data_IF_173581328054
#
_entry.id   IF_173581328054
#
_cell.length_a   1.000
_cell.length_b   1.000
_cell.length_c   1.000
_cell.angle_alpha   90.00
_cell.angle_beta   90.00
_cell.angle_gamma   90.00
#
_symmetry.space_group_name_H-M   'P 1'
#
loop_
_entity.id
_entity.type
_entity.pdbx_description
1 polymer ?
#
# COMPACT_ATOMS: atom_id res chain seq x y z
N UNK A 1 -51.94 50.02 -5.85
CA UNK A 1 -50.25 49.81 -5.52
C UNK A 1 -49.47 49.82 -6.88
N UNK A 2 -48.29 50.61 -7.19
CA UNK A 2 -47.67 51.36 -8.46
C UNK A 2 -46.82 50.44 -8.85
N UNK A 3 -46.95 50.12 -10.40
CA UNK A 3 -46.16 49.43 -10.89
C UNK A 3 -44.98 49.50 -12.20
N UNK A 4 -44.17 49.71 -11.20
CA UNK A 4 -42.72 50.45 -11.65
C UNK A 4 -42.09 49.06 -12.13
N UNK A 5 -41.88 48.27 -10.93
CA UNK A 5 -40.49 46.75 -10.80
C UNK A 5 -41.62 46.03 -11.85
N UNK A 6 -40.92 46.02 -13.30
CA UNK A 6 -41.47 45.18 -14.14
C UNK A 6 -40.07 44.19 -14.46
N UNK A 7 -40.50 42.42 -15.02
CA UNK A 7 -39.67 41.74 -15.46
C UNK A 7 -39.42 42.11 -17.14
N UNK A 8 -38.01 42.36 -17.48
CA UNK A 8 -37.69 42.38 -18.85
C UNK A 8 -38.43 40.92 -19.69
N UNK A 9 -39.54 41.06 -20.64
CA UNK A 9 -39.97 40.22 -21.54
C UNK A 9 -39.19 40.43 -22.75
N UNK A 10 -38.82 41.32 -23.14
CA UNK A 10 -37.44 41.48 -24.38
C UNK A 10 -36.11 42.33 -23.89
N UNK A 11 -35.28 41.98 -24.50
CA UNK A 11 -34.05 42.18 -24.19
C UNK A 11 -33.73 43.93 -25.06
N UNK A 12 -32.99 44.45 -24.36
CA UNK A 12 -32.00 45.68 -25.24
C UNK A 12 -32.15 44.99 -26.63
N UNK A 13 -32.34 45.71 -28.11
CA UNK A 13 -31.60 44.91 -29.19
C UNK A 13 -30.57 45.90 -29.94
N UNK A 14 -29.50 45.39 -29.78
CA UNK A 14 -28.32 46.45 -30.04
C UNK A 14 -29.00 47.08 -31.27
N UNK A 15 -28.62 48.32 -31.85
CA UNK A 15 -28.99 49.23 -33.47
C UNK A 15 -27.54 49.31 -33.14
N UNK A 16 -27.36 49.82 -34.79
CA UNK A 16 -25.91 50.53 -35.37
C UNK A 16 -25.26 51.45 -34.54
N UNK A 17 -26.03 51.98 -33.33
CA UNK A 17 -25.35 53.35 -33.16
C UNK A 17 -24.27 52.61 -32.02
N UNK A 18 -24.70 51.66 -32.04
CA UNK A 18 -23.42 50.70 -30.86
C UNK A 18 -22.21 49.77 -31.58
N UNK A 19 -22.67 49.92 -32.97
CA UNK A 19 -20.67 49.38 -33.57
C UNK A 19 -21.36 49.10 -34.90
N UNK A 20 -21.69 50.44 -35.55
CA UNK A 20 -21.66 50.40 -37.17
C UNK A 20 -21.82 51.77 -37.51
N UNK A 21 -20.48 52.70 -37.46
CA UNK A 21 -20.83 54.02 -37.62
C UNK A 21 -20.89 54.66 -38.69
N UNK A 22 -22.46 54.79 -39.25
CA UNK A 22 -22.85 56.42 -39.72
C UNK A 22 -23.23 57.58 -39.16
N UNK A 23 -22.82 58.41 -38.80
CA UNK A 23 -23.19 59.57 -38.49
C UNK A 23 -24.74 59.92 -38.55
N UNK A 24 -25.46 60.15 -38.14
CA UNK A 24 -26.50 61.10 -37.52
C UNK A 24 -26.57 62.13 -36.68
N UNK A 25 -25.19 61.98 -35.99
CA UNK A 25 -24.65 62.45 -35.31
C UNK A 25 -23.48 63.02 -35.00
N UNK A 26 -23.12 63.30 -33.95
CA UNK A 26 -21.65 63.94 -34.04
C UNK A 26 -20.85 62.81 -33.40
N UNK A 27 -19.50 62.89 -33.60
CA UNK A 27 -18.82 61.64 -32.32
C UNK A 27 -18.58 61.91 -30.92
N UNK A 28 -18.62 60.88 -30.25
CA UNK A 28 -18.58 61.42 -28.60
C UNK A 28 -16.44 61.13 -28.62
N UNK A 29 -16.32 62.28 -28.18
CA UNK A 29 -14.64 62.48 -27.54
C UNK A 29 -14.38 61.47 -26.16
N UNK A 30 -14.76 61.08 -25.48
CA UNK A 30 -15.58 60.00 -24.67
C UNK A 30 -14.44 58.66 -24.69
N UNK A 31 -13.15 58.16 -24.37
CA UNK A 31 -12.50 57.19 -24.25
C UNK A 31 -12.93 56.47 -22.85
N UNK A 32 -12.95 55.23 -22.62
CA UNK A 32 -12.48 54.07 -21.84
C UNK A 32 -11.24 53.87 -21.46
N UNK A 33 -10.97 53.51 -20.38
CA UNK A 33 -9.65 52.89 -19.69
C UNK A 33 -9.45 51.67 -20.68
N UNK A 34 -10.94 50.58 -21.07
CA UNK A 34 -11.00 49.59 -21.57
C UNK A 34 -10.64 49.98 -23.08
N UNK A 35 -10.74 51.04 -23.56
CA UNK A 35 -10.38 51.71 -25.49
C UNK A 35 -8.93 52.04 -25.76
N UNK A 36 -8.38 51.99 -24.54
CA UNK A 36 -6.88 52.06 -25.10
C UNK A 36 -5.92 51.15 -26.01
N UNK A 37 -5.12 51.65 -26.49
CA UNK A 37 -4.54 50.60 -27.18
C UNK A 37 -3.99 49.54 -27.12
N UNK A 38 -4.47 48.55 -26.63
CA UNK A 38 -3.56 47.10 -25.72
C UNK A 38 -4.37 45.50 -26.92
N UNK A 39 -2.54 44.79 -26.97
CA UNK A 39 -2.76 43.84 -26.89
C UNK A 39 -3.09 44.28 -29.23
N UNK A 40 -2.72 44.74 -29.68
CA UNK A 40 -2.14 45.53 -31.04
C UNK A 40 -1.92 44.52 -31.80
N UNK A 41 -1.36 43.78 -31.54
CA UNK A 41 -0.52 42.63 -32.38
C UNK A 41 -1.24 41.12 -31.73
N UNK A 42 -1.89 40.59 -33.09
CA UNK A 42 -2.50 38.98 -33.42
C UNK A 42 -1.32 38.22 -33.25
N UNK A 43 -1.63 37.01 -32.69
CA UNK A 43 -0.79 35.85 -32.70
C UNK A 43 -1.12 35.17 -33.33
N UNK A 44 -0.46 34.69 -34.23
CA UNK A 44 -0.55 33.93 -35.62
C UNK A 44 -0.11 32.46 -35.46
N UNK A 45 -0.78 31.24 -36.10
CA UNK A 45 -0.12 30.32 -36.01
C UNK A 45 0.98 29.53 -36.57
N UNK A 46 1.77 29.54 -35.99
CA UNK A 46 3.05 28.92 -37.41
C UNK A 46 3.64 27.35 -37.27
N UNK A 47 4.58 26.94 -38.13
CA UNK A 47 5.34 25.46 -37.60
C UNK A 47 4.13 24.33 -37.34
N UNK A 48 5.09 23.48 -36.86
CA UNK A 48 4.43 22.56 -35.77
C UNK A 48 3.01 22.76 -35.34
N UNK A 49 2.59 23.76 -34.85
CA UNK A 49 1.39 24.18 -34.88
C UNK A 49 -0.11 24.08 -35.71
N UNK A 50 0.39 23.78 -37.04
CA UNK A 50 -0.17 23.90 -38.09
C UNK A 50 -0.33 22.19 -38.51
N UNK A 51 -0.67 21.31 -37.72
CA UNK A 51 -1.04 19.79 -38.15
C UNK A 51 -1.82 19.30 -38.83
N UNK A 52 -1.62 18.31 -40.02
CA UNK A 52 -3.05 17.94 -40.45
C UNK A 52 -3.86 17.15 -39.67
N UNK A 53 -5.06 17.72 -39.11
CA UNK A 53 -5.80 17.37 -38.13
C UNK A 53 -6.79 15.92 -38.29
N UNK A 54 -6.44 15.10 -39.47
CA UNK A 54 -7.58 14.07 -39.75
C UNK A 54 -6.71 13.02 -39.50
N UNK A 55 -5.46 12.97 -39.73
CA UNK A 55 -4.45 11.45 -39.39
C UNK A 55 -4.09 11.35 -38.40
N UNK A 56 -3.00 11.93 -38.46
CA UNK A 56 -2.27 12.95 -37.23
C UNK A 56 -3.08 12.51 -35.85
N UNK A 57 -3.80 13.05 -35.54
CA UNK A 57 -5.33 13.33 -34.50
C UNK A 57 -5.88 12.05 -33.98
N UNK A 58 -6.34 10.96 -34.91
CA UNK A 58 -6.73 9.66 -34.82
C UNK A 58 -5.19 8.94 -33.90
N UNK A 59 -4.53 9.00 -34.76
CA UNK A 59 -3.22 8.19 -33.61
C UNK A 59 -2.76 8.60 -33.06
N UNK A 60 -2.68 10.09 -32.60
CA UNK A 60 -2.42 10.57 -30.95
C UNK A 60 -3.18 10.39 -29.90
N UNK A 61 -4.64 10.68 -30.46
CA UNK A 61 -5.94 10.08 -29.52
C UNK A 61 -5.38 8.57 -29.12
N UNK A 62 -5.40 7.39 -30.24
CA UNK A 62 -5.09 6.36 -29.74
C UNK A 62 -3.80 6.23 -28.86
N UNK A 63 -2.78 7.09 -29.06
CA UNK A 63 -1.56 6.50 -28.06
C UNK A 63 -1.94 6.98 -26.84
N UNK A 64 -2.67 8.47 -26.85
CA UNK A 64 -3.07 9.27 -25.78
C UNK A 64 -4.01 8.04 -24.73
N UNK A 65 -5.22 7.32 -25.10
CA UNK A 65 -6.23 6.57 -24.64
C UNK A 65 -5.38 5.03 -24.12
N UNK A 66 -4.54 4.70 -24.85
CA UNK A 66 -3.41 3.56 -24.47
C UNK A 66 -2.40 3.82 -22.97
N UNK A 67 -2.13 5.46 -23.15
CA UNK A 67 -1.61 6.07 -22.20
C UNK A 67 -2.04 6.47 -20.56
N UNK A 68 -3.24 6.77 -21.02
CA UNK A 68 -4.10 6.85 -19.91
C UNK A 68 -4.58 5.41 -19.27
N UNK A 69 -5.09 4.07 -20.32
CA UNK A 69 -5.57 2.98 -20.15
C UNK A 69 -4.27 2.36 -18.89
N UNK A 70 -3.20 2.66 -19.40
CA UNK A 70 -1.84 2.04 -18.96
C UNK A 70 -1.53 3.01 -17.18
N UNK A 71 -1.62 4.17 -17.42
CA UNK A 71 -1.59 4.85 -15.95
C UNK A 71 -3.15 4.89 -14.85
N UNK A 72 -4.41 4.61 -15.49
CA UNK A 72 -5.43 4.48 -14.78
C UNK A 72 -5.31 3.14 -14.28
N UNK A 73 -4.76 2.16 -14.51
CA UNK A 73 -4.19 0.69 -14.11
C UNK A 73 -3.30 1.16 -12.73
N UNK A 74 -2.55 1.97 -12.62
CA UNK A 74 -1.66 2.65 -11.66
C UNK A 74 -1.82 3.92 -11.13
N UNK A 75 -3.31 4.45 -10.78
CA UNK A 75 -3.65 5.02 -10.06
C UNK A 75 -2.76 5.18 -8.82
N UNK A 76 -3.10 6.75 -8.28
CA UNK A 76 -1.85 7.45 -7.09
C UNK A 76 -2.86 6.87 -5.87
N UNK A 77 -2.14 5.81 -5.21
CA UNK A 77 -2.37 5.19 -4.36
C UNK A 77 -2.87 3.62 -4.23
N UNK A 78 -2.94 2.72 -5.44
CA UNK A 78 -2.45 1.73 -6.05
C UNK A 78 -2.00 1.25 -7.13
N UNK A 79 -0.44 1.58 -6.49
CA UNK A 79 0.66 1.14 -7.21
C UNK A 79 0.37 -0.71 -7.10
N UNK A 80 0.41 -1.46 -7.79
CA UNK A 80 0.93 -3.10 -7.17
C UNK A 80 2.53 -2.87 -7.27
N UNK A 81 2.68 -3.62 -5.72
CA UNK A 81 4.01 -3.79 -5.81
C UNK A 81 4.70 -4.65 -6.37
N UNK A 82 5.59 -4.80 -7.15
CA UNK A 82 6.50 -4.86 -8.39
C UNK A 82 7.36 -5.81 -7.30
N UNK A 83 7.65 -7.11 -6.52
CA UNK A 83 8.60 -7.32 -5.95
C UNK A 83 10.02 -7.30 -6.28
N UNK A 84 10.43 -7.24 -7.61
CA UNK A 84 11.69 -6.80 -8.38
C UNK A 84 12.01 -5.45 -8.03
N UNK A 85 11.02 -4.61 -7.98
CA UNK A 85 11.23 -2.92 -7.46
C UNK A 85 11.49 -2.69 -6.52
N UNK A 86 10.39 -3.36 -5.73
CA UNK A 86 10.83 -3.39 -3.97
C UNK A 86 12.20 -4.22 -3.42
N UNK A 87 12.62 -5.11 -4.07
CA UNK A 87 13.76 -5.34 -3.80
C UNK A 87 15.22 -4.86 -4.11
N UNK A 88 14.89 -4.10 -5.35
CA UNK A 88 16.24 -3.10 -5.84
C UNK A 88 16.13 -1.71 -4.52
N UNK A 89 14.80 -1.52 -4.27
CA UNK A 89 14.67 -0.19 -3.55
C UNK A 89 15.31 -0.97 -1.64
N UNK A 90 15.21 -2.72 -1.52
CA UNK A 90 15.15 -2.82 -0.67
C UNK A 90 17.20 -2.66 0.02
N UNK A 91 17.80 -3.48 -1.66
CA UNK A 91 19.14 -3.33 -1.77
C UNK A 91 19.72 -1.95 -1.85
N UNK A 92 19.16 -0.60 -2.42
CA UNK A 92 19.20 0.73 -1.71
C UNK A 92 19.56 0.89 -0.82
N UNK A 93 18.80 0.69 0.04
CA UNK A 93 18.49 1.00 1.38
C UNK A 93 19.46 0.12 2.13
N UNK A 94 20.13 -0.94 1.91
CA UNK A 94 21.07 -1.77 2.19
C UNK A 94 22.33 -1.02 2.26
N UNK A 95 22.50 -0.57 0.97
CA UNK A 95 23.68 -0.33 0.51
C UNK A 95 23.99 1.35 1.26
N UNK A 96 22.73 2.21 2.01
CA UNK A 96 22.83 3.35 2.64
C UNK A 96 23.15 2.63 3.75
N UNK A 97 22.85 1.65 4.39
CA UNK A 97 22.98 1.01 5.47
C UNK A 97 24.68 1.10 5.63
N UNK A 98 25.78 0.08 4.84
CA UNK A 98 26.84 0.08 4.59
C UNK A 98 27.76 1.41 4.85
N UNK A 99 27.10 2.22 4.74
CA UNK A 99 28.08 3.87 5.09
C UNK A 99 27.97 3.98 7.04
N UNK A 100 27.51 3.14 7.77
CA UNK A 100 27.30 3.24 9.14
C UNK A 100 28.59 2.53 9.53
N UNK A 101 29.38 3.40 10.02
CA UNK A 101 30.81 2.46 10.38
C UNK A 101 30.72 1.35 11.67
N UNK A 102 30.40 -0.07 11.05
CA UNK A 102 30.34 -1.04 11.67
C UNK A 102 31.06 -1.68 12.68
N UNK A 103 32.12 -1.07 13.25
CA UNK A 103 33.30 -1.42 14.06
C UNK A 103 32.95 0.10 15.22
N UNK A 104 32.25 0.86 15.34
CA UNK A 104 31.39 1.65 16.20
C UNK A 104 30.50 1.26 16.91
N UNK A 105 29.56 0.20 16.10
CA UNK A 105 28.40 -0.03 16.49
C UNK A 105 28.46 -1.49 17.41
N UNK A 106 30.03 -2.49 16.87
CA UNK A 106 29.88 -3.23 17.51
C UNK A 106 30.76 -3.31 18.67
N UNK A 107 31.66 -2.64 18.92
CA UNK A 107 32.17 -2.09 20.41
C UNK A 107 31.33 -1.51 21.62
N UNK A 108 30.04 -1.80 20.89
CA UNK A 108 29.02 -1.61 22.24
C UNK A 108 28.31 -2.75 22.68
N UNK A 109 28.26 -3.84 22.22
CA UNK A 109 27.35 -4.79 22.51
C UNK A 109 28.29 -5.86 21.74
N UNK A 110 29.42 -6.22 21.92
CA UNK A 110 30.10 -7.77 21.91
C UNK A 110 30.20 -8.22 23.32
N UNK A 111 30.16 -9.42 23.65
CA UNK A 111 29.72 -10.20 24.30
C UNK A 111 30.26 -11.29 23.74
N UNK A 112 31.47 -12.41 24.11
CA UNK A 112 31.95 -13.15 23.60
C UNK A 112 31.08 -15.04 24.18
N UNK A 113 31.38 -15.91 22.63
CA UNK A 113 32.28 -16.87 22.86
C UNK A 113 32.40 -17.62 21.62
N UNK A 114 33.01 -18.60 21.51
CA UNK A 114 33.72 -19.58 20.36
C UNK A 114 33.13 -20.59 20.00
N UNK A 115 33.22 -21.59 18.41
CA UNK A 115 34.06 -21.16 17.65
C UNK A 115 34.14 -22.55 17.42
N UNK A 116 34.70 -22.65 15.97
CA UNK A 116 35.11 -23.89 14.88
C UNK A 116 34.48 -25.07 14.55
N UNK A 117 34.35 -24.86 13.36
CA UNK A 117 35.34 -26.08 12.88
C UNK A 117 34.87 -27.41 12.75
N UNK A 118 34.59 -28.03 12.17
CA UNK A 118 35.58 -28.15 10.94
C UNK A 118 34.59 -29.29 9.83
N UNK A 119 35.22 -29.37 8.65
CA UNK A 119 34.41 -29.66 7.24
C UNK A 119 34.38 -30.99 6.75
N UNK A 120 34.03 -31.43 5.78
CA UNK A 120 33.34 -32.49 4.68
C UNK A 120 33.11 -33.79 5.40
N UNK A 121 32.43 -34.86 4.20
CA UNK A 121 32.59 -34.89 3.24
C UNK A 121 31.80 -36.32 2.69
N UNK A 122 31.37 -36.12 1.41
CA UNK A 122 31.30 -37.32 0.57
C UNK A 122 32.31 -38.66 0.27
N UNK A 123 32.25 -40.04 0.32
CA UNK A 123 30.92 -40.88 -0.59
C UNK A 123 30.97 -42.42 0.21
N UNK A 124 30.47 -43.17 -0.20
CA UNK A 124 30.56 -43.96 -1.48
C UNK A 124 29.82 -45.00 -1.45
N UNK A 125 29.20 -45.95 -2.23
CA UNK A 125 28.68 -47.37 -2.41
C UNK A 125 29.78 -48.33 -2.80
N UNK A 126 29.60 -49.68 -2.20
CA UNK A 126 29.64 -51.15 -3.01
C UNK A 126 28.40 -52.22 -2.55
N UNK A 127 28.66 -52.93 -3.15
CA UNK A 127 27.68 -54.21 -3.22
C UNK A 127 28.57 -55.89 -2.76
N UNK A 128 28.62 -56.73 -1.65
CA UNK A 128 28.25 -58.26 -2.36
C UNK A 128 28.34 -59.20 -1.27
N UNK A 129 28.26 -60.79 -1.52
CA UNK A 129 28.84 -61.50 -0.68
C UNK A 129 27.39 -62.11 0.42
N UNK A 130 26.80 -63.01 -0.50
CA UNK A 130 26.41 -64.40 -0.43
C UNK A 130 25.78 -64.76 0.94
N UNK A 131 24.57 -64.59 1.44
CA UNK A 131 23.21 -65.20 1.52
C UNK A 131 23.62 -66.71 2.38
N UNK A 132 24.59 -67.18 2.95
CA UNK A 132 24.38 -68.11 4.02
C UNK A 132 25.04 -67.61 5.82
N UNK A 133 25.83 -66.87 5.76
CA UNK A 133 25.57 -66.60 7.09
C UNK A 133 24.77 -65.01 7.66
N UNK A 134 24.23 -65.18 6.80
CA UNK A 134 22.95 -64.04 6.73
C UNK A 134 21.68 -64.91 7.46
N UNK A 135 21.62 -65.99 7.47
CA UNK A 135 20.51 -66.55 8.56
C UNK A 135 20.31 -66.69 9.67
N UNK A 136 21.85 -66.99 10.27
CA UNK A 136 22.15 -66.46 11.73
C UNK A 136 22.02 -64.85 12.21
N UNK A 137 22.61 -64.49 11.49
CA UNK A 137 23.19 -63.01 11.29
C UNK A 137 21.33 -62.13 11.56
N UNK A 138 20.64 -62.95 10.57
CA UNK A 138 18.75 -62.18 10.50
C UNK A 138 18.58 -62.70 12.29
N UNK A 139 18.49 -63.79 12.70
CA UNK A 139 18.31 -64.15 13.85
C UNK A 139 18.26 -63.11 15.06
N UNK A 140 19.72 -63.02 14.94
CA UNK A 140 20.98 -61.90 16.49
C UNK A 140 20.45 -60.99 15.97
N UNK A 141 19.90 -60.44 14.92
CA UNK A 141 20.04 -58.83 14.06
C UNK A 141 18.43 -58.32 14.67
N UNK A 142 17.08 -59.67 14.35
CA UNK A 142 15.99 -59.48 14.96
C UNK A 142 15.59 -59.56 16.41
N UNK A 143 16.59 -59.99 17.25
CA UNK A 143 16.30 -60.00 18.80
C UNK A 143 16.68 -59.04 19.39
N UNK A 144 18.46 -58.29 18.18
CA UNK A 144 18.99 -56.85 18.78
C UNK A 144 18.08 -56.15 18.49
N UNK A 145 17.35 -55.76 17.36
CA UNK A 145 16.63 -54.88 17.08
C UNK A 145 15.48 -54.76 17.75
N UNK A 146 14.78 -56.00 18.11
CA UNK A 146 13.45 -55.70 18.84
C UNK A 146 13.83 -55.73 20.48
N UNK A 147 15.31 -55.90 21.26
CA UNK A 147 15.45 -55.47 22.40
C UNK A 147 16.18 -53.82 22.29
N UNK A 148 17.38 -53.50 21.14
CA UNK A 148 17.21 -52.26 21.11
C UNK A 148 15.99 -50.83 20.56
N UNK A 149 14.96 -51.62 20.48
CA UNK A 149 13.32 -50.74 20.36
C UNK A 149 12.69 -51.20 21.66
N UNK A 150 12.88 -52.03 22.40
CA UNK A 150 12.11 -52.05 23.93
C UNK A 150 12.98 -51.14 24.35
N UNK A 151 14.36 -50.97 24.50
CA UNK A 151 14.99 -50.27 25.32
C UNK A 151 15.50 -48.65 24.93
N UNK A 152 15.21 -48.41 23.54
CA UNK A 152 14.64 -47.28 23.46
C UNK A 152 13.44 -46.88 23.31
N UNK A 153 12.59 -47.20 23.34
CA UNK A 153 11.03 -47.36 23.97
C UNK A 153 11.17 -47.02 25.43
N UNK A 154 12.00 -47.81 25.95
CA UNK A 154 11.78 -47.43 27.66
C UNK A 154 12.71 -46.39 27.80
N UNK A 155 13.62 -45.73 27.43
CA UNK A 155 14.31 -45.04 27.43
C UNK A 155 13.61 -43.88 27.08
N UNK A 156 12.98 -43.49 26.17
CA UNK A 156 11.85 -42.55 25.46
C UNK A 156 10.90 -42.40 26.76
N UNK A 157 10.47 -43.39 27.21
CA UNK A 157 9.40 -43.69 28.43
C UNK A 157 10.00 -42.51 29.36
N UNK A 158 11.54 -43.14 30.25
CA UNK A 158 12.15 -42.51 30.81
C UNK A 158 12.19 -41.16 30.69
N UNK A 159 13.00 -40.83 29.49
CA UNK A 159 13.32 -39.33 29.55
C UNK A 159 11.97 -38.46 28.94
N UNK A 160 10.70 -39.19 29.49
CA UNK A 160 9.67 -37.83 29.17
C UNK A 160 8.93 -38.37 30.58
N UNK A 161 9.11 -39.42 31.10
CA UNK A 161 9.15 -39.13 32.62
C UNK A 161 9.88 -37.87 33.57
N UNK A 162 11.16 -38.33 33.38
CA UNK A 162 11.79 -36.94 33.85
C UNK A 162 11.47 -35.51 33.51
N UNK A 163 11.06 -35.77 31.88
CA UNK A 163 10.56 -34.59 31.43
C UNK A 163 9.35 -33.29 31.85
N UNK A 164 8.67 -34.46 32.44
CA UNK A 164 7.45 -34.16 33.26
C UNK A 164 8.06 -33.97 35.01
N UNK A 165 8.51 -34.68 34.99
CA UNK A 165 8.63 -34.22 36.54
C UNK A 165 9.87 -33.03 36.51
N UNK A 166 10.34 -32.97 35.73
CA UNK A 166 10.90 -31.52 35.55
C UNK A 166 10.43 -30.35 35.41
N UNK A 167 9.34 -30.62 34.51
CA UNK A 167 8.30 -29.12 34.30
C UNK A 167 7.41 -29.09 35.26
N UNK A 168 6.92 -30.03 36.21
CA UNK A 168 6.18 -30.04 37.17
C UNK A 168 6.43 -30.08 38.60
N UNK A 169 8.18 -30.04 38.71
CA UNK A 169 9.39 -29.96 39.90
C UNK A 169 9.22 -28.69 39.83
N UNK A 170 9.44 -27.47 38.96
CA UNK A 170 9.53 -26.43 39.22
C UNK A 170 8.47 -25.37 39.49
N UNK A 171 8.53 -25.18 40.51
CA UNK A 171 7.55 -24.13 41.57
C UNK A 171 7.60 -22.80 41.02
N UNK A 172 8.58 -22.55 39.84
CA UNK A 172 8.81 -20.89 39.14
C UNK A 172 7.74 -21.25 37.69
N UNK A 173 8.11 -22.17 37.07
CA UNK A 173 7.20 -22.61 35.95
C UNK A 173 5.59 -22.53 36.26
N UNK A 174 5.10 -23.00 37.33
CA UNK A 174 4.09 -23.33 37.75
C UNK A 174 3.32 -22.17 38.61
N UNK A 175 4.14 -21.23 39.44
CA UNK A 175 3.36 -19.85 39.57
C UNK A 175 3.34 -18.80 38.78
N UNK A 176 3.78 -18.85 37.70
CA UNK A 176 2.93 -18.17 36.16
C UNK A 176 1.64 -18.32 35.55
N UNK A 177 1.03 -19.08 36.25
CA UNK A 177 -0.24 -19.96 35.75
C UNK A 177 -1.37 -19.22 36.79
N UNK A 178 -0.99 -18.76 38.22
CA UNK A 178 -2.01 -18.91 38.71
C UNK A 178 -1.87 -17.25 39.43
N UNK A 179 -1.53 -16.46 39.22
CA UNK A 179 -1.27 -15.23 40.18
C UNK A 179 -1.29 -13.61 39.24
N UNK A 180 -0.80 -13.65 38.05
CA UNK A 180 -1.01 -12.82 37.27
C UNK A 180 -2.00 -12.51 35.93
N UNK A 181 -2.54 -13.41 36.05
CA UNK A 181 -3.65 -13.63 35.14
C UNK A 181 -4.63 -12.14 35.17
N UNK A 182 -4.59 -11.16 34.22
CA UNK A 182 -4.96 -9.52 34.80
C UNK A 182 -6.83 -10.09 34.73
N UNK A 183 -7.26 -10.37 35.48
CA UNK A 183 -8.79 -11.37 35.78
C UNK A 183 -9.49 -9.88 34.90
N UNK A 184 -9.68 -9.26 34.95
CA UNK A 184 -10.82 -7.97 34.16
C UNK A 184 -10.18 -7.00 33.31
N UNK A 185 -10.25 -7.03 32.39
CA UNK A 185 -9.83 -5.94 31.00
C UNK A 185 -10.04 -4.20 31.53
N UNK A 186 -9.51 -3.34 30.91
CA UNK A 186 -10.12 -2.14 31.63
C UNK A 186 -11.15 -1.79 30.75
N UNK A 187 -11.45 -2.58 29.80
CA UNK A 187 -12.64 -2.06 28.52
C UNK A 187 -14.17 -2.83 29.34
N UNK A 188 -13.80 -3.90 30.25
CA UNK A 188 -14.85 -4.79 30.59
C UNK A 188 -15.64 -4.69 30.98
N UNK A 189 -15.80 -3.41 31.76
CA UNK A 189 -16.53 -2.95 32.30
C UNK A 189 -17.80 -1.82 31.12
N UNK A 190 -17.33 -1.74 29.74
CA UNK A 190 -17.83 -0.86 29.05
C UNK A 190 -18.93 -1.39 28.46
N UNK A 191 -20.49 -1.08 28.89
CA UNK A 191 -21.99 -1.56 28.38
C UNK A 191 -21.54 -1.33 26.88
N UNK A 192 -21.08 -0.75 26.05
CA UNK A 192 -21.07 -0.70 24.48
C UNK A 192 -20.06 -1.34 24.21
N UNK A 193 -19.79 -2.30 23.08
CA UNK A 193 -18.61 -2.54 22.26
C UNK A 193 -18.68 -2.46 21.15
N UNK A 194 -17.50 -2.47 20.23
CA UNK A 194 -17.44 -2.64 18.90
C UNK A 194 -18.76 -1.82 17.69
N UNK A 195 -19.08 -0.51 18.41
CA UNK A 195 -20.68 -0.30 18.03
C UNK A 195 -19.84 0.61 16.20
N UNK A 196 -18.46 0.80 15.96
CA UNK A 196 -18.28 1.32 14.80
C UNK A 196 -17.36 -0.18 13.57
N UNK A 197 -17.35 -1.33 14.15
CA UNK A 197 -16.84 -2.48 13.50
C UNK A 197 -17.74 -3.12 12.55
N UNK A 198 -17.37 -2.33 11.04
CA UNK A 198 -17.77 -2.71 9.73
C UNK A 198 -18.56 -1.66 9.70
N UNK A 199 -18.51 -0.06 9.75
CA UNK A 199 -18.90 1.07 9.35
C UNK A 199 -18.40 1.72 8.23
N UNK A 200 -19.53 1.92 6.99
CA UNK A 200 -19.10 1.80 5.50
C UNK A 200 -18.17 3.27 5.30
N UNK A 201 -16.92 3.07 5.70
CA UNK A 201 -16.03 4.17 5.30
C UNK A 201 -16.80 4.94 4.03
N UNK A 202 -16.92 6.31 3.39
CA UNK A 202 -17.40 7.03 2.55
C UNK A 202 -16.03 7.06 1.35
N UNK A 203 -16.99 6.55 0.49
CA UNK A 203 -16.76 6.40 -0.96
C UNK A 203 -16.34 6.92 -1.75
N UNK A 204 -15.18 7.80 -2.61
CA UNK A 204 -14.96 9.19 -3.19
C UNK A 204 -16.21 8.45 -4.14
N UNK A 205 -16.96 9.67 -4.28
CA UNK A 205 -18.12 10.20 -5.19
C UNK A 205 -18.33 11.26 -5.76
N UNK A 206 -18.92 11.66 -6.83
CA UNK A 206 -19.24 12.94 -7.88
C UNK A 206 -20.96 12.37 -7.52
N UNK A 207 -21.78 13.95 -6.79
CA UNK A 207 -22.88 13.81 -7.54
C UNK A 207 -22.91 15.31 -7.56
N UNK A 208 -23.92 15.23 -8.89
CA UNK A 208 -24.43 16.32 -9.77
C UNK A 208 -25.71 17.32 -8.91
N UNK A 209 -25.57 17.55 -7.57
CA UNK A 209 -26.24 18.24 -7.03
C UNK A 209 -25.92 19.08 -5.92
N UNK A 210 -25.86 20.17 -6.04
CA UNK A 210 -25.29 21.29 -5.46
C UNK A 210 -25.95 21.52 -3.70
N UNK A 211 -26.52 20.81 -3.41
CA UNK A 211 -27.29 20.63 -1.46
C UNK A 211 -26.87 19.16 -1.15
N UNK A 212 -26.68 18.10 -1.86
CA UNK A 212 -26.79 16.63 -1.51
C UNK A 212 -25.21 15.81 -1.69
N UNK A 213 -24.51 16.94 -2.57
CA UNK A 213 -23.49 16.54 -2.57
C UNK A 213 -22.01 16.48 -1.03
N UNK A 214 -21.51 15.58 -1.13
CA UNK A 214 -20.53 15.14 0.07
C UNK A 214 -19.92 16.57 0.16
N UNK A 215 -19.37 17.43 -0.70
CA UNK A 215 -18.57 18.78 -0.95
C UNK A 215 -19.66 20.13 -0.02
N UNK A 216 -20.72 19.73 -0.21
CA UNK A 216 -22.10 20.67 0.60
C UNK A 216 -22.65 20.61 1.70
N UNK A 217 -22.52 18.90 2.12
CA UNK A 217 -22.39 18.27 3.72
C UNK A 217 -21.27 18.85 4.45
N UNK A 218 -20.42 18.72 3.51
CA UNK A 218 -18.80 18.78 4.35
C UNK A 218 -18.68 20.44 4.66
N UNK A 219 -19.08 21.19 4.03
CA UNK A 219 -19.34 22.58 4.21
C UNK A 219 -20.53 23.49 5.60
N UNK A 220 -21.57 22.50 5.30
CA UNK A 220 -22.79 22.85 6.69
C UNK A 220 -22.20 22.57 8.22
N UNK A 221 -21.72 21.21 7.89
CA UNK A 221 -20.92 20.73 9.13
C UNK A 221 -19.90 21.22 10.00
N UNK A 222 -18.91 22.14 8.56
CA UNK A 222 -17.78 22.78 8.97
C UNK A 222 -18.75 24.51 9.29
N UNK A 223 -19.01 25.21 8.87
CA UNK A 223 -19.74 26.66 9.15
C UNK A 223 -20.99 26.54 9.88
N UNK A 224 -21.83 25.50 10.05
CA UNK A 224 -22.74 25.78 11.05
C UNK A 224 -22.68 24.45 11.80
N UNK A 225 -22.94 24.60 13.01
CA UNK A 225 -22.83 23.73 14.19
C UNK A 225 -24.04 23.32 14.90
#
# INVERSE_FOLDING_TARGET
MTTAHRPTWKAAVGRAQEGGWTAGGSVSTSISALDVAAHTKLKTRSGQQLIDKKKALKESLLALEKAEASSSKHKIGKRPIVEAIEAEGRQKLLKQTTEVDEVALKKKYDDEDRGGDDSDGWSDVDRDASDKDTELAKIRAEREAVKAKAEAEAAAEEEEQMGEAAMIGNPLLASGEASAKMKRKWNEDVVFRNQAKGEPKPKKRFINDTVRNDFHKRFLNKFIR
#
